data_IF_344128603196
#
_entry.id   IF_344128603196
#
_cell.length_a   1.000
_cell.length_b   1.000
_cell.length_c   1.000
_cell.angle_alpha   90.00
_cell.angle_beta   90.00
_cell.angle_gamma   90.00
#
_symmetry.space_group_name_H-M   'P 1'
#
loop_
_entity.id
_entity.type
_entity.pdbx_description
1 polymer ?
#
# COMPACT_ATOMS: atom_id res chain seq x y z
N UNK A 1 -2.56 1.79 -18.94
CA UNK A 1 -1.02 2.07 -18.33
C UNK A 1 -1.71 2.81 -17.19
N UNK A 2 -1.91 4.28 -17.37
CA UNK A 2 -2.81 4.92 -16.55
C UNK A 2 -3.77 4.43 -15.48
N UNK A 3 -4.67 3.17 -16.07
CA UNK A 3 -5.83 2.53 -15.03
C UNK A 3 -5.00 1.50 -14.62
N UNK A 4 -3.83 0.74 -14.79
CA UNK A 4 -3.09 0.40 -13.20
C UNK A 4 -2.46 0.77 -12.75
N UNK A 5 -1.65 2.27 -13.04
CA UNK A 5 -0.88 3.00 -11.80
C UNK A 5 -2.35 3.26 -10.56
N UNK A 6 -3.86 3.90 -11.34
CA UNK A 6 -4.80 4.08 -10.35
C UNK A 6 -5.27 3.06 -9.36
N UNK A 7 -5.36 2.21 -10.18
CA UNK A 7 -5.43 0.76 -9.40
C UNK A 7 -4.93 0.73 -8.41
N UNK A 8 -3.55 0.71 -8.54
CA UNK A 8 -2.65 0.63 -7.45
C UNK A 8 -2.35 1.58 -6.47
N UNK A 9 -2.49 2.96 -6.64
CA UNK A 9 -2.85 3.93 -6.16
C UNK A 9 -4.18 3.69 -5.24
N UNK A 10 -5.12 2.89 -5.71
CA UNK A 10 -6.35 2.88 -4.78
C UNK A 10 -6.14 1.63 -3.49
N UNK A 11 -5.27 1.19 -4.21
CA UNK A 11 -4.79 -0.39 -2.99
C UNK A 11 -4.12 0.32 -2.27
N UNK A 12 -2.92 1.41 -2.46
CA UNK A 12 -1.86 1.78 -1.61
C UNK A 12 -2.91 2.69 -0.48
N UNK A 13 -3.96 2.89 -0.74
CA UNK A 13 -4.72 3.68 -0.02
C UNK A 13 -6.09 3.03 1.56
N UNK A 14 -6.62 1.82 0.51
CA UNK A 14 -6.63 0.33 1.15
C UNK A 14 -6.11 0.00 2.12
N UNK A 15 -4.53 -0.10 2.30
CA UNK A 15 -3.67 -0.56 3.17
C UNK A 15 -3.08 0.55 4.14
N UNK A 16 -3.28 1.90 3.88
CA UNK A 16 -3.12 2.51 4.70
C UNK A 16 -4.36 2.92 5.29
N UNK A 17 -6.19 2.77 4.90
CA UNK A 17 -6.84 2.42 5.81
C UNK A 17 -6.81 1.11 7.08
N UNK A 18 -5.80 0.22 6.34
CA UNK A 18 -6.19 -0.67 7.55
C UNK A 18 -5.12 -0.95 8.12
N UNK A 19 -4.04 -0.30 7.78
CA UNK A 19 -3.05 0.16 9.33
C UNK A 19 -4.06 0.92 10.69
N UNK A 20 -4.40 2.22 9.96
CA UNK A 20 -5.23 3.35 11.16
C UNK A 20 -6.03 2.48 11.40
N UNK A 21 -7.04 1.09 11.09
CA UNK A 21 -7.97 0.40 11.76
C UNK A 21 -7.44 -0.66 12.55
N UNK A 22 -6.62 -1.13 12.23
CA UNK A 22 -5.54 -1.67 12.99
C UNK A 22 -5.28 -1.20 14.53
N UNK A 23 -4.51 0.15 14.03
CA UNK A 23 -4.32 0.72 14.77
C UNK A 23 -4.62 1.32 16.00
N UNK A 24 -5.94 1.48 15.65
CA UNK A 24 -7.44 1.99 16.69
C UNK A 24 -7.84 1.04 17.21
N UNK A 25 -7.74 -0.27 17.02
CA UNK A 25 -7.86 -1.34 17.60
C UNK A 25 -6.87 -1.62 18.52
N UNK A 26 -5.12 -1.70 18.24
CA UNK A 26 -4.53 -1.82 19.20
C UNK A 26 -4.72 -0.86 20.50
N UNK A 27 -5.09 0.66 20.26
CA UNK A 27 -5.21 1.51 21.56
C UNK A 27 -6.53 1.16 21.92
N UNK A 28 -7.15 0.43 21.77
CA UNK A 28 -8.80 0.44 22.51
C UNK A 28 -8.46 -1.30 22.92
N UNK A 29 -7.14 -1.55 23.03
CA UNK A 29 -6.78 -2.99 23.89
C UNK A 29 -7.52 -4.21 23.31
N UNK A 30 -8.36 -4.11 21.75
CA UNK A 30 -8.97 -5.53 21.41
C UNK A 30 -8.37 -5.93 20.12
N UNK A 31 -7.08 -5.43 19.82
CA UNK A 31 -6.18 -5.89 19.10
C UNK A 31 -5.44 -7.07 18.91
N UNK A 32 -5.41 -8.33 18.41
CA UNK A 32 -4.89 -9.72 18.48
C UNK A 32 -3.09 -9.28 18.33
N UNK A 33 -2.58 -10.65 19.13
CA UNK A 33 -1.04 -10.29 19.33
C UNK A 33 0.15 -10.32 18.28
N UNK A 34 -0.48 -10.62 17.20
CA UNK A 34 0.24 -10.70 15.41
C UNK A 34 -0.29 -8.92 14.99
N UNK A 35 -0.83 -7.58 15.66
CA UNK A 35 -1.26 -7.03 14.95
C UNK A 35 -0.33 -5.98 14.54
N UNK A 36 1.51 -6.14 15.05
CA UNK A 36 2.40 -5.40 14.56
C UNK A 36 2.48 -6.18 13.40
N UNK A 37 2.85 -7.04 13.33
CA UNK A 37 2.88 -8.53 11.93
C UNK A 37 2.26 -7.70 11.02
N UNK A 38 0.57 -7.67 11.12
CA UNK A 38 0.02 -7.14 10.00
C UNK A 38 0.03 -6.08 9.94
N UNK A 39 0.66 -4.95 10.38
CA UNK A 39 0.75 -3.50 10.49
C UNK A 39 1.91 -3.72 8.88
N UNK A 40 3.12 -4.61 9.51
CA UNK A 40 4.64 -5.07 8.75
C UNK A 40 3.72 -5.18 7.56
N UNK A 41 2.82 -6.25 7.23
CA UNK A 41 2.97 -6.40 5.86
C UNK A 41 1.81 -5.51 5.25
N UNK A 42 1.07 -4.71 5.47
CA UNK A 42 0.32 -4.19 4.49
C UNK A 42 1.05 -2.89 4.82
N UNK A 43 2.41 -2.10 5.53
CA UNK A 43 3.40 -1.73 5.12
C UNK A 43 4.11 -1.84 3.98
N UNK A 44 4.51 -3.14 3.62
CA UNK A 44 5.62 -3.59 2.35
C UNK A 44 4.47 -4.01 1.34
N UNK A 45 2.94 -4.41 1.86
CA UNK A 45 2.38 -4.19 0.77
C UNK A 45 2.51 -2.71 -0.38
N UNK A 46 2.05 -1.57 0.71
CA UNK A 46 2.27 -0.55 0.18
C UNK A 46 3.56 -0.07 -0.89
N UNK A 47 4.74 -0.46 0.25
CA UNK A 47 6.47 -0.41 -0.79
C UNK A 47 6.52 -0.78 -2.12
N UNK A 48 5.42 -2.05 -2.15
CA UNK A 48 5.84 -2.55 -2.95
C UNK A 48 4.78 -2.34 -4.20
N UNK A 49 3.62 -1.60 -4.44
CA UNK A 49 2.88 -0.54 -5.08
C UNK A 49 3.55 0.41 -5.15
N UNK A 50 3.91 1.42 -4.22
CA UNK A 50 5.04 2.63 -5.05
C UNK A 50 6.09 2.28 -6.05
N UNK A 51 6.62 1.00 -5.49
CA UNK A 51 7.81 0.47 -6.47
C UNK A 51 7.27 0.47 -7.61
N UNK A 52 5.88 -0.72 -7.66
CA UNK A 52 5.41 -0.70 -9.11
C UNK A 52 4.68 0.38 -9.77
N UNK A 53 4.16 1.37 -9.35
CA UNK A 53 3.95 2.54 -9.72
C UNK A 53 5.41 3.67 -10.97
N UNK A 54 6.39 3.34 -9.59
CA UNK A 54 7.35 3.69 -10.02
C UNK A 54 8.25 3.50 -11.50
N UNK A 55 8.27 1.93 -11.68
CA UNK A 55 8.36 1.12 -12.92
C UNK A 55 7.78 1.30 -13.96
N UNK A 56 6.36 1.65 -13.64
CA UNK A 56 5.55 1.89 -14.61
C UNK A 56 5.60 2.78 -15.36
N UNK A 57 5.46 4.70 -14.13
CA UNK A 57 5.80 5.51 -15.04
C UNK A 57 7.04 6.08 -15.93
N UNK A 58 8.13 4.74 -15.49
CA UNK A 58 9.45 5.29 -16.05
C UNK A 58 9.35 4.15 -17.74
N UNK A 59 8.50 3.62 -17.82
CA UNK A 59 8.36 2.68 -18.80
C UNK A 59 7.59 3.48 -19.95
N UNK A 60 6.43 4.29 -19.29
CA UNK A 60 5.50 5.24 -20.16
C UNK A 60 6.45 6.83 -21.04
N UNK A 61 7.56 7.06 -19.67
CA UNK A 61 8.66 8.22 -20.51
C UNK A 61 9.78 7.47 -21.55
N UNK A 62 10.03 6.22 -21.52
CA UNK A 62 10.97 5.82 -22.54
C UNK A 62 10.13 4.95 -23.62
N UNK A 63 9.14 5.04 -23.68
CA UNK A 63 8.11 5.14 -25.22
C UNK A 63 8.43 5.73 -25.95
N UNK A 64 9.10 7.21 -25.70
CA UNK A 64 8.05 8.98 -26.20
C UNK A 64 9.68 9.19 -26.80
N UNK A 65 10.95 8.79 -26.26
CA UNK A 65 12.11 9.04 -27.32
C UNK A 65 11.99 8.24 -28.40
#
# INVERSE_FOLDING_TARGET
MEDQIEKLELHIVRLEQCIRQVQRLKQMGVADEKVDERIDAYLDGILKARKRIEELKKQTQGDAD
#
